data_IF_094710977492
#
_entry.id   IF_094710977492
#
_cell.length_a   1.000
_cell.length_b   1.000
_cell.length_c   1.000
_cell.angle_alpha   90.00
_cell.angle_beta   90.00
_cell.angle_gamma   90.00
#
_symmetry.space_group_name_H-M   'P 1'
#
loop_
_entity.id
_entity.type
_entity.pdbx_description
1 polymer ?
#
# COMPACT_ATOMS: atom_id res chain seq x y z
N UNK A 1 -10.59 -1.46 -0.27
CA UNK A 1 -9.36 -0.55 -0.73
C UNK A 1 -7.74 -0.82 -0.72
N UNK A 2 -6.92 -0.31 -1.48
CA UNK A 2 -5.72 -1.05 -1.36
C UNK A 2 -4.88 0.41 -0.93
N UNK A 3 -3.75 -0.02 -0.32
CA UNK A 3 -2.95 0.40 0.30
C UNK A 3 -1.48 0.29 -0.33
N UNK A 4 -0.74 1.14 -0.47
CA UNK A 4 0.67 0.44 -1.50
C UNK A 4 1.69 1.41 -0.73
N UNK A 5 3.09 0.92 -1.24
CA UNK A 5 3.77 1.82 -0.49
C UNK A 5 5.02 1.76 -2.10
N UNK A 6 5.24 3.02 -2.23
CA UNK A 6 6.42 3.32 -3.06
C UNK A 6 7.69 4.03 -2.41
N UNK A 7 8.77 3.14 -2.07
CA UNK A 7 9.88 2.39 -1.39
C UNK A 7 10.87 3.25 -1.79
N UNK A 8 12.05 3.95 -0.94
CA UNK A 8 13.20 4.40 -1.62
C UNK A 8 14.69 3.50 -2.24
N UNK A 9 13.80 1.98 -2.11
CA UNK A 9 14.67 1.24 -2.90
C UNK A 9 13.82 0.60 -4.33
N UNK A 10 13.48 1.77 -4.78
CA UNK A 10 13.04 1.13 -6.05
C UNK A 10 12.01 0.09 -6.21
N UNK A 11 11.34 -0.03 -5.10
CA UNK A 11 10.12 -0.82 -5.06
C UNK A 11 8.72 -0.49 -4.39
N UNK A 12 7.98 -1.46 -4.79
CA UNK A 12 6.47 -0.99 -4.74
C UNK A 12 5.84 -2.27 -4.11
N UNK A 13 5.33 -1.72 -2.63
CA UNK A 13 4.54 -2.43 -1.59
C UNK A 13 3.49 -2.80 -1.57
N UNK A 14 2.43 -3.65 -1.34
CA UNK A 14 1.66 -3.81 -0.86
C UNK A 14 1.11 -3.63 0.67
N UNK A 15 0.69 -3.00 1.20
CA UNK A 15 0.51 -2.40 3.06
C UNK A 15 -0.79 -3.58 3.14
N UNK A 16 -1.72 -3.05 2.33
CA UNK A 16 -3.43 -3.44 2.31
C UNK A 16 -3.57 -3.88 1.03
N UNK A 17 -4.97 -4.84 0.79
CA UNK A 17 -4.26 -5.99 1.91
C UNK A 17 -3.49 -6.49 1.95
N UNK A 18 -3.48 -7.33 3.12
CA UNK A 18 -2.25 -8.05 3.82
C UNK A 18 -2.81 -9.54 4.37
N UNK A 19 -1.69 -10.40 4.88
CA UNK A 19 -2.15 -11.62 5.62
C UNK A 19 -2.89 -11.56 6.75
N UNK A 20 -2.35 -10.05 7.79
CA UNK A 20 -2.79 -9.96 8.94
C UNK A 20 -4.41 -9.11 8.80
N UNK A 21 -4.54 -8.62 7.65
CA UNK A 21 -5.98 -7.94 7.46
C UNK A 21 -6.08 -8.13 6.08
N UNK A 22 -6.90 -9.14 5.87
CA UNK A 22 -8.01 -9.56 4.35
C UNK A 22 -8.91 -8.97 4.70
N UNK A 23 -9.89 -8.24 5.45
CA UNK A 23 -11.19 -7.66 4.87
C UNK A 23 -10.83 -6.15 4.19
N UNK A 24 -10.88 -5.92 3.33
CA UNK A 24 -11.05 -4.89 2.33
C UNK A 24 -11.82 -3.63 2.36
N UNK A 25 -13.12 -4.10 3.27
CA UNK A 25 -14.04 -3.24 3.40
C UNK A 25 -13.89 -2.35 3.86
N UNK A 26 -13.94 -1.08 4.04
CA UNK A 26 -13.69 0.23 5.04
C UNK A 26 -15.38 0.71 4.24
N UNK A 27 -15.92 1.68 6.09
CA UNK A 27 -16.86 2.47 5.86
C UNK A 27 -16.31 4.10 5.80
N UNK A 28 -16.52 4.59 4.72
CA UNK A 28 -16.94 6.59 4.07
C UNK A 28 -17.34 6.98 5.27
N UNK A 29 -16.17 8.19 5.48
CA UNK A 29 -16.56 9.53 6.85
C UNK A 29 -16.01 8.48 7.60
N UNK A 30 -14.97 7.68 8.70
CA UNK A 30 -14.78 6.83 9.38
C UNK A 30 -13.02 6.99 9.04
N UNK A 31 -12.25 7.40 10.47
CA UNK A 31 -11.17 7.34 10.36
C UNK A 31 -10.50 5.50 10.17
N UNK A 32 -9.39 5.12 9.67
CA UNK A 32 -9.07 3.52 9.62
C UNK A 32 -7.51 3.69 10.12
N UNK A 33 -6.91 2.71 10.73
CA UNK A 33 -5.72 2.72 11.20
C UNK A 33 -5.18 1.68 10.82
N UNK A 34 -4.36 1.65 9.71
CA UNK A 34 -3.33 0.60 9.07
C UNK A 34 -2.15 0.50 9.44
N UNK A 35 -1.12 -0.70 10.09
CA UNK A 35 -2.08 -1.35 10.93
C UNK A 35 -3.00 -1.32 11.88
N UNK A 36 -4.23 -2.21 12.41
CA UNK A 36 -5.21 -1.92 13.19
C UNK A 36 -4.52 -2.25 14.10
N UNK A 37 -5.00 -1.52 15.88
CA UNK A 37 -4.66 -1.67 16.92
C UNK A 37 -4.40 -3.11 17.70
N UNK A 38 -4.93 -4.76 16.93
CA UNK A 38 -5.03 -5.70 17.13
C UNK A 38 -4.07 -6.18 16.74
N UNK A 39 -3.78 -5.91 15.38
CA UNK A 39 -2.77 -6.27 14.44
C UNK A 39 -1.63 -6.04 14.98
N UNK A 40 -1.08 -4.00 16.13
CA UNK A 40 -0.06 -4.21 16.38
C UNK A 40 0.13 -4.66 17.45
N UNK A 41 -0.85 -5.03 18.53
CA UNK A 41 -0.39 -6.10 19.39
C UNK A 41 -0.29 -7.15 19.26
N UNK A 42 -0.75 -8.32 18.02
CA UNK A 42 -0.03 -9.05 17.91
C UNK A 42 1.49 -9.19 17.05
N UNK A 43 1.87 -7.73 17.05
CA UNK A 43 3.43 -7.86 16.69
C UNK A 43 3.47 -7.05 15.19
N UNK A 44 2.58 -7.19 14.56
CA UNK A 44 2.51 -6.49 12.88
C UNK A 44 2.81 -5.52 13.39
N UNK A 45 3.78 -4.73 12.57
CA UNK A 45 4.25 -3.40 13.12
C UNK A 45 5.13 -3.60 11.12
N UNK A 46 4.76 -1.55 10.59
CA UNK A 46 5.30 -1.59 9.60
C UNK A 46 6.44 -0.53 10.22
N UNK A 47 7.68 -1.25 9.95
CA UNK A 47 8.97 -0.72 10.07
C UNK A 47 9.51 0.01 8.55
N UNK A 48 9.80 1.32 9.32
CA UNK A 48 10.63 2.18 7.64
C UNK A 48 12.15 2.73 8.42
N UNK A 49 13.15 2.16 7.45
CA UNK A 49 14.14 2.91 8.11
C UNK A 49 14.93 3.43 6.56
N UNK A 50 15.57 4.50 6.89
CA UNK A 50 16.78 4.63 5.59
C UNK A 50 17.67 3.76 4.93
N UNK A 51 17.48 3.25 3.52
CA UNK A 51 18.69 2.45 3.13
C UNK A 51 20.04 1.84 3.50
N UNK A 52 20.80 1.44 3.75
CA UNK A 52 22.37 1.67 4.13
C UNK A 52 23.19 2.50 3.60
N UNK A 53 23.85 3.46 4.40
CA UNK A 53 24.22 4.53 3.97
C UNK A 53 24.12 5.58 3.10
N UNK A 54 22.51 5.84 3.69
CA UNK A 54 21.68 6.74 3.23
C UNK A 54 21.07 7.93 4.78
N UNK A 55 21.05 8.83 4.59
CA UNK A 55 20.64 9.78 5.86
C UNK A 55 19.26 10.03 5.67
N UNK A 56 19.00 10.25 4.52
CA UNK A 56 17.50 10.55 4.54
C UNK A 56 16.77 9.79 3.09
N UNK A 57 15.75 9.47 3.48
CA UNK A 57 14.51 8.63 2.07
C UNK A 57 13.51 9.39 2.17
N UNK A 58 13.18 9.57 0.99
CA UNK A 58 11.53 10.26 0.57
C UNK A 58 10.43 8.80 -0.18
N UNK A 59 9.40 8.86 0.73
CA UNK A 59 8.60 7.21 -0.04
C UNK A 59 6.80 8.11 0.04
N UNK A 60 6.63 7.44 -0.91
CA UNK A 60 5.43 7.80 -1.08
C UNK A 60 3.91 6.64 -0.44
N UNK A 61 3.09 6.72 0.01
CA UNK A 61 1.74 6.09 0.34
C UNK A 61 1.20 6.27 -0.52
N UNK A 62 0.45 5.20 -1.42
CA UNK A 62 -1.07 6.04 -2.21
C UNK A 62 -2.17 4.88 -1.98
N UNK A 63 -2.97 5.13 -1.55
CA UNK A 63 -4.33 4.57 -1.26
C UNK A 63 -5.39 4.90 -2.25
N UNK A 64 -5.96 3.50 -2.62
CA UNK A 64 -7.18 3.55 -3.30
C UNK A 64 -8.08 3.14 -2.81
N UNK A 65 -9.72 3.70 -3.26
CA UNK A 65 -10.77 3.13 -2.65
C UNK A 65 -11.91 2.69 -3.22
N UNK A 66 -12.24 2.08 -3.20
CA UNK A 66 -13.23 1.35 -4.15
C UNK A 66 -14.78 1.38 -3.86
N UNK A 67 -15.72 1.39 -4.36
CA UNK A 67 -17.46 1.23 -3.83
C UNK A 67 -17.66 -0.33 -4.08
N UNK A 68 -17.12 -0.91 -5.17
CA UNK A 68 -17.32 -2.36 -5.55
C UNK A 68 -15.67 -2.75 -4.42
N UNK A 69 -16.04 -4.18 -4.44
CA UNK A 69 -14.70 -5.13 -4.09
C UNK A 69 -14.19 -5.71 -5.06
N UNK A 70 -13.08 -5.09 -5.96
CA UNK A 70 -12.01 -5.50 -7.17
C UNK A 70 -11.02 -6.63 -6.50
N UNK A 71 -10.70 -7.23 -7.30
CA UNK A 71 -9.63 -8.30 -6.91
C UNK A 71 -8.35 -7.32 -7.10
N UNK A 72 -7.15 -7.81 -6.61
CA UNK A 72 -6.24 -6.71 -6.81
C UNK A 72 -5.53 -7.29 -8.02
N UNK A 73 -4.91 -6.62 -8.29
CA UNK A 73 -4.22 -6.59 -9.73
C UNK A 73 -3.38 -8.02 -9.84
N UNK A 74 -3.48 -9.53 -10.93
CA UNK A 74 -3.12 -10.46 -10.72
C UNK A 74 -1.58 -10.40 -11.31
N UNK A 75 -0.85 -11.29 -10.01
CA UNK A 75 0.18 -11.06 -9.88
C UNK A 75 1.16 -10.64 -8.87
N UNK A 76 -0.05 -10.26 -7.57
CA UNK A 76 0.83 -10.08 -6.39
C UNK A 76 1.03 -10.96 -5.62
N UNK A 77 2.01 -10.89 -5.38
CA UNK A 77 2.11 -12.65 -4.14
C UNK A 77 2.14 -12.26 -2.73
N UNK A 78 1.10 -12.20 -2.06
CA UNK A 78 1.03 -11.81 -0.53
C UNK A 78 1.42 -13.09 0.29
N UNK A 79 2.08 -13.76 -0.31
CA UNK A 79 2.45 -15.26 0.81
C UNK A 79 3.89 -14.52 2.01
N UNK A 80 3.86 -13.72 1.77
CA UNK A 80 5.47 -12.92 2.54
C UNK A 80 4.80 -11.58 3.51
N UNK A 81 3.35 -11.88 3.75
CA UNK A 81 2.98 -10.75 4.73
C UNK A 81 2.41 -9.40 3.91
N UNK A 82 3.31 -8.84 3.50
CA UNK A 82 2.95 -7.77 2.27
C UNK A 82 3.34 -8.40 0.89
N UNK A 83 2.74 -7.66 -0.08
CA UNK A 83 2.29 -7.46 -1.40
C UNK A 83 3.77 -7.55 -1.76
N UNK A 84 4.29 -8.01 -3.24
CA UNK A 84 5.36 -7.22 -4.30
C UNK A 84 4.95 -7.43 -4.91
N UNK A 85 4.53 -6.28 -5.97
CA UNK A 85 4.54 -5.39 -7.41
C UNK A 85 5.81 -5.20 -7.77
N UNK A 86 6.77 -5.23 -7.57
CA UNK A 86 7.83 -5.40 -8.09
C UNK A 86 8.59 -3.48 -8.01
N UNK A 87 9.18 -3.51 -9.79
CA UNK A 87 9.53 -1.96 -9.60
C UNK A 87 8.82 -0.53 -9.62
N UNK A 88 8.87 0.59 -8.91
CA UNK A 88 7.93 1.58 -9.77
C UNK A 88 7.28 1.98 -10.96
N UNK A 89 7.87 1.52 -12.03
CA UNK A 89 7.89 1.30 -13.25
C UNK A 89 6.74 0.23 -14.06
N UNK A 90 7.20 -1.17 -13.11
CA UNK A 90 6.34 -1.89 -13.43
C UNK A 90 4.78 -2.31 -12.75
N UNK A 91 5.08 -1.82 -11.43
CA UNK A 91 4.18 -1.17 -10.58
C UNK A 91 2.72 -0.50 -11.20
N UNK A 92 3.33 0.80 -11.91
CA UNK A 92 2.31 1.65 -12.48
C UNK A 92 2.00 1.11 -13.56
N UNK A 93 2.50 0.71 -14.28
CA UNK A 93 1.73 0.15 -15.48
C UNK A 93 0.86 -0.79 -14.76
N UNK A 94 0.79 -2.13 -14.20
CA UNK A 94 -0.14 -2.55 -13.40
C UNK A 94 -1.20 -1.74 -12.93
N UNK A 95 -0.70 -0.92 -12.05
CA UNK A 95 -1.80 -0.12 -10.93
C UNK A 95 -2.76 0.75 -12.27
N UNK A 96 -1.96 1.23 -13.61
CA UNK A 96 -2.72 1.80 -14.05
C UNK A 96 -3.91 1.51 -15.21
N UNK A 97 -3.42 0.29 -15.34
CA UNK A 97 -4.23 -1.39 -16.13
C UNK A 97 -5.24 -1.25 -14.99
N UNK A 98 -5.29 -1.75 -14.34
CA UNK A 98 -6.28 -1.94 -12.84
C UNK A 98 -7.03 -0.93 -12.70
N UNK A 99 -6.60 0.34 -12.55
CA UNK A 99 -7.33 1.60 -12.57
C UNK A 99 -8.19 2.29 -13.62
N UNK A 100 -7.90 1.83 -15.12
CA UNK A 100 -8.32 1.56 -16.35
C UNK A 100 -10.14 1.00 -16.20
N UNK A 101 -9.77 -0.51 -15.07
CA UNK A 101 -11.23 -0.87 -14.95
C UNK A 101 -12.10 -0.75 -14.27
N UNK A 102 -11.67 0.36 -13.79
CA UNK A 102 -12.61 1.09 -12.30
C UNK A 102 -13.04 2.40 -13.14
N UNK A 103 -14.25 2.81 -12.96
CA UNK A 103 -14.76 3.87 -13.34
C UNK A 103 -14.59 4.97 -12.21
N UNK A 104 -13.79 5.92 -13.05
CA UNK A 104 -13.96 7.29 -12.00
C UNK A 104 -14.85 7.50 -10.83
N UNK A 105 -15.58 7.40 -11.11
CA UNK A 105 -17.19 7.99 -10.22
C UNK A 105 -17.39 6.52 -9.12
N UNK A 106 -16.19 5.66 -9.47
CA UNK A 106 -16.72 4.58 -8.43
C UNK A 106 -15.22 4.00 -7.57
N UNK A 107 -14.30 4.90 -7.72
CA UNK A 107 -12.89 5.38 -7.01
C UNK A 107 -12.71 6.29 -6.89
N UNK A 108 -11.84 6.16 -5.19
CA UNK A 108 -11.20 7.77 -4.66
C UNK A 108 -9.63 7.42 -4.51
N UNK A 109 -8.72 8.00 -4.73
CA UNK A 109 -7.58 8.08 -4.37
C UNK A 109 -6.59 9.19 -3.66
N UNK A 110 -5.94 8.47 -3.00
CA UNK A 110 -5.00 9.78 -2.08
C UNK A 110 -3.36 9.26 -1.65
N UNK A 111 -2.92 10.56 -1.94
CA UNK A 111 -1.42 9.78 -1.76
C UNK A 111 -0.67 10.71 -0.63
N UNK A 112 0.49 10.53 -0.21
CA UNK A 112 0.95 11.26 0.94
C UNK A 112 2.85 10.71 0.68
N UNK A 113 3.20 12.01 0.63
CA UNK A 113 4.78 11.62 0.76
C UNK A 113 5.33 12.01 1.82
N UNK A 114 6.56 11.23 2.41
CA UNK A 114 7.15 11.15 3.50
C UNK A 114 8.86 10.92 3.25
N UNK A 115 9.15 11.64 4.52
CA UNK A 115 10.46 11.47 4.67
C UNK A 115 11.14 10.85 6.13
N UNK A 116 12.08 9.61 5.76
CA UNK A 116 12.70 8.73 6.86
C UNK A 116 13.96 9.59 7.08
N UNK A 117 14.42 9.98 8.04
CA UNK A 117 15.66 10.63 8.35
C UNK A 117 16.17 9.33 9.19
N UNK A 118 17.76 9.07 8.81
CA UNK A 118 18.45 8.28 9.95
C UNK A 118 19.20 9.17 11.74
N UNK A 119 18.33 8.83 12.56
CA UNK A 119 18.88 9.36 14.22
C UNK A 119 20.49 9.50 13.91
#
# INVERSE_FOLDING_TARGET
MVLLSLAANDTVYILFPNLAQTGTRIRGGVSHEIPDKASRQNGFRIRVATLPGRRKDTEVIKAIATKQEIALPGGVDLSYGFGLMGTPRVAAIKLARWLTEIPPSERAEASVMYTVTAE
#
